data_IF_326450372076
#
_entry.id   IF_326450372076
#
_cell.length_a   1.000
_cell.length_b   1.000
_cell.length_c   1.000
_cell.angle_alpha   90.00
_cell.angle_beta   90.00
_cell.angle_gamma   90.00
#
_symmetry.space_group_name_H-M   'P 1'
#
loop_
_entity.id
_entity.type
_entity.pdbx_description
1 polymer ?
#
# COMPACT_ATOMS: atom_id res chain seq x y z
N UNK A 1 -23.00 -37.60 28.08
CA UNK A 1 -21.85 -36.61 29.12
C UNK A 1 -20.72 -36.21 27.96
N UNK A 2 -20.82 -34.93 27.70
CA UNK A 2 -21.47 -33.80 27.84
C UNK A 2 -20.25 -32.96 28.41
N UNK A 3 -19.75 -32.00 27.53
CA UNK A 3 -18.72 -30.99 27.98
C UNK A 3 -17.37 -31.19 27.23
N UNK A 4 -16.32 -30.86 26.49
CA UNK A 4 -16.39 -29.41 25.88
C UNK A 4 -15.23 -28.34 26.89
N UNK A 5 -13.90 -28.66 25.98
CA UNK A 5 -12.93 -27.12 26.21
C UNK A 5 -12.30 -27.64 24.75
N UNK A 6 -12.34 -26.99 23.45
CA UNK A 6 -12.52 -25.50 23.76
C UNK A 6 -11.15 -24.21 23.84
N UNK A 7 -10.47 -25.30 22.96
CA UNK A 7 -8.80 -24.57 23.24
C UNK A 7 -8.78 -25.02 21.21
N UNK A 8 -7.96 -24.43 20.50
CA UNK A 8 -7.33 -24.36 19.04
C UNK A 8 -8.48 -24.57 17.81
N UNK A 9 -9.35 -23.69 17.23
CA UNK A 9 -9.12 -23.80 15.85
C UNK A 9 -8.37 -22.33 15.11
N UNK A 10 -7.69 -21.23 15.90
CA UNK A 10 -7.42 -20.51 15.19
C UNK A 10 -6.04 -20.75 14.61
N UNK A 11 -5.05 -21.72 15.05
CA UNK A 11 -4.04 -21.75 14.59
C UNK A 11 -3.97 -22.09 13.23
N UNK A 12 -5.12 -22.91 12.42
CA UNK A 12 -4.58 -23.16 11.35
C UNK A 12 -5.35 -22.53 10.16
N UNK A 13 -6.62 -21.96 10.53
CA UNK A 13 -6.96 -20.76 9.78
C UNK A 13 -5.89 -19.69 9.23
N UNK A 14 -5.35 -19.01 9.92
CA UNK A 14 -4.39 -17.73 9.98
C UNK A 14 -3.38 -18.77 8.90
N UNK A 15 -2.91 -20.38 8.98
CA UNK A 15 -1.74 -20.20 8.17
C UNK A 15 -2.46 -20.53 6.54
N UNK A 16 -3.74 -20.42 6.44
CA UNK A 16 -4.26 -21.04 5.17
C UNK A 16 -3.99 -19.42 4.97
N UNK A 17 -4.95 -17.85 5.47
CA UNK A 17 -4.47 -16.84 5.02
C UNK A 17 -3.46 -16.05 5.06
N UNK A 18 -2.32 -16.52 5.30
CA UNK A 18 -1.31 -16.06 5.76
C UNK A 18 -0.67 -15.20 4.48
N UNK A 19 -0.70 -16.96 2.90
CA UNK A 19 0.01 -16.47 2.12
C UNK A 19 -0.97 -15.48 1.25
N UNK A 20 -2.07 -15.15 1.27
CA UNK A 20 -3.15 -14.28 0.35
C UNK A 20 -2.94 -13.14 1.02
N UNK A 21 -2.46 -12.43 2.21
CA UNK A 21 -2.42 -10.96 2.13
C UNK A 21 -1.39 -10.52 1.31
N UNK A 22 0.00 -11.73 1.34
CA UNK A 22 1.87 -11.01 0.78
C UNK A 22 1.05 -9.71 0.08
N UNK A 23 0.93 -10.19 -1.90
CA UNK A 23 0.75 -9.02 -2.57
C UNK A 23 -0.34 -7.82 -2.26
N UNK A 24 -1.31 -7.58 -1.59
CA UNK A 24 -2.39 -6.45 -1.03
C UNK A 24 -1.57 -5.85 0.19
N UNK A 25 -0.51 -6.39 1.01
CA UNK A 25 0.15 -6.01 1.79
C UNK A 25 1.36 -5.65 0.97
N UNK A 26 2.16 -5.91 0.40
CA UNK A 26 3.05 -5.11 -0.01
C UNK A 26 2.50 -4.00 -0.98
N UNK A 27 1.66 -4.13 -1.66
CA UNK A 27 1.24 -2.69 -2.13
C UNK A 27 0.63 -1.98 -1.40
N UNK A 28 0.00 -2.14 -0.47
CA UNK A 28 -0.36 -0.91 0.86
C UNK A 28 0.65 -0.54 1.39
N UNK A 29 1.98 -1.25 1.59
CA UNK A 29 3.07 -0.72 2.23
C UNK A 29 3.40 0.45 1.24
N UNK A 30 3.71 0.01 -0.38
CA UNK A 30 3.93 1.29 -1.17
C UNK A 30 2.90 3.12 -0.96
N UNK A 31 2.18 2.61 0.13
CA UNK A 31 1.30 4.01 -0.04
C UNK A 31 1.68 4.58 1.52
N UNK A 32 2.12 3.45 1.92
CA UNK A 32 2.95 4.46 3.38
C UNK A 32 4.19 5.11 3.04
N UNK A 33 4.52 5.36 2.10
CA UNK A 33 6.10 6.13 1.52
C UNK A 33 6.03 7.35 2.13
N UNK A 34 7.54 8.06 2.73
CA UNK A 34 7.76 9.08 2.88
C UNK A 34 7.37 10.47 1.85
N UNK A 35 6.62 10.36 0.75
CA UNK A 35 6.06 11.36 -0.10
C UNK A 35 4.69 11.49 0.26
N UNK A 36 3.96 10.16 0.34
CA UNK A 36 2.61 10.62 1.04
C UNK A 36 2.39 11.07 2.57
N UNK A 37 3.77 10.91 3.65
CA UNK A 37 3.85 11.56 4.68
C UNK A 37 3.38 12.79 4.35
N UNK A 38 4.80 13.44 3.84
CA UNK A 38 5.12 14.96 3.14
C UNK A 38 3.91 16.13 3.26
N UNK A 39 3.03 15.45 1.90
CA UNK A 39 2.04 15.60 1.56
C UNK A 39 0.66 15.81 2.87
N UNK A 40 0.45 14.85 3.31
CA UNK A 40 -0.84 14.46 4.50
C UNK A 40 -0.25 15.47 5.37
N UNK A 41 0.73 15.22 5.97
CA UNK A 41 1.55 16.60 7.18
C UNK A 41 1.53 17.99 6.98
N UNK A 42 1.66 18.02 5.88
CA UNK A 42 1.21 19.62 5.29
C UNK A 42 0.25 19.84 4.98
N UNK A 43 -0.89 19.19 4.51
CA UNK A 43 -2.32 19.68 4.80
C UNK A 43 -2.91 19.39 6.19
N UNK A 44 -2.38 18.53 6.47
CA UNK A 44 -3.04 18.75 7.90
C UNK A 44 -2.80 19.76 8.89
N UNK A 45 -1.33 20.07 8.83
CA UNK A 45 -0.78 21.37 9.35
C UNK A 45 -1.59 22.52 9.07
N UNK A 46 -1.33 23.01 7.81
CA UNK A 46 -2.17 24.12 7.29
C UNK A 46 -3.33 24.29 6.59
N UNK A 47 -4.07 23.27 6.68
CA UNK A 47 -5.69 23.23 6.48
C UNK A 47 -6.93 22.16 7.36
N UNK A 48 -5.69 22.07 8.06
CA UNK A 48 -6.90 20.82 9.11
C UNK A 48 -7.15 19.70 8.61
N UNK A 49 -8.59 19.50 9.19
CA UNK A 49 -9.17 18.18 8.83
C UNK A 49 -10.10 18.80 7.37
N UNK A 50 -9.89 19.99 6.65
CA UNK A 50 -10.83 20.10 5.50
C UNK A 50 -10.31 19.28 3.90
N UNK A 51 -9.26 18.76 4.47
CA UNK A 51 -8.68 17.56 2.89
C UNK A 51 -8.53 16.28 3.31
N UNK A 52 -9.69 15.91 4.87
CA UNK A 52 -9.38 14.44 4.92
C UNK A 52 -10.99 13.58 3.89
N UNK A 53 -11.79 14.82 3.11
CA UNK A 53 -12.56 14.04 1.96
C UNK A 53 -11.54 13.35 0.94
N UNK A 54 -10.38 14.65 0.50
CA UNK A 54 -9.49 14.39 -0.58
C UNK A 54 -8.88 12.93 -0.37
N UNK A 55 -8.52 12.92 0.90
CA UNK A 55 -7.39 11.71 1.01
C UNK A 55 -8.22 10.55 0.73
N UNK A 56 -9.43 10.31 1.52
CA UNK A 56 -10.41 9.64 0.90
C UNK A 56 -11.19 9.07 -0.36
N UNK A 57 -10.89 9.98 -0.78
CA UNK A 57 -11.81 10.09 -2.34
C UNK A 57 -10.15 9.30 -3.37
N UNK A 58 -9.09 9.76 -2.67
CA UNK A 58 -7.37 9.18 -2.97
C UNK A 58 -7.56 7.78 -3.07
N UNK A 59 -7.70 7.26 -2.19
CA UNK A 59 -7.81 6.45 -1.12
C UNK A 59 -8.61 4.97 -1.91
N UNK A 60 -10.15 5.75 -2.64
CA UNK A 60 -11.12 4.97 -3.35
C UNK A 60 -10.94 4.97 -4.62
N UNK A 61 -10.42 5.86 -4.96
CA UNK A 61 -9.82 5.69 -6.49
C UNK A 61 -8.26 4.52 -6.49
N UNK A 62 -7.35 4.79 -5.66
CA UNK A 62 -6.16 3.90 -5.56
C UNK A 62 -7.07 2.15 -5.24
N UNK A 63 -7.93 1.83 -4.52
CA UNK A 63 -8.45 0.89 -4.38
C UNK A 63 -9.40 0.11 -5.70
N UNK A 64 -10.01 1.03 -6.27
CA UNK A 64 -10.11 0.58 -7.43
C UNK A 64 -8.92 0.31 -8.61
N UNK A 65 -8.42 1.02 -8.62
CA UNK A 65 -6.84 0.95 -9.63
C UNK A 65 -6.59 -0.43 -9.41
N UNK A 66 -6.44 -0.46 -8.10
CA UNK A 66 -5.76 -1.32 -7.83
C UNK A 66 -6.51 -2.79 -7.67
N UNK A 67 -7.77 -3.25 -7.58
CA UNK A 67 -8.78 -3.90 -7.91
C UNK A 67 -8.23 -4.59 -9.26
N UNK A 68 -8.76 -3.63 -9.99
CA UNK A 68 -8.17 -3.80 -11.23
C UNK A 68 -7.41 -4.12 -12.42
N UNK A 69 -5.66 -3.71 -11.60
CA UNK A 69 -4.33 -4.18 -12.02
C UNK A 69 -4.57 -5.77 -11.19
N UNK A 70 -5.28 -6.22 -10.32
CA UNK A 70 -5.10 -7.41 -9.39
C UNK A 70 -5.70 -8.64 -10.22
N UNK A 71 -6.83 -8.07 -10.91
CA UNK A 71 -8.06 -9.07 -11.70
C UNK A 71 -7.49 -9.25 -13.04
N UNK A 72 -6.59 -8.25 -13.87
CA UNK A 72 -5.62 -8.38 -14.92
C UNK A 72 -4.88 -9.67 -14.90
N UNK A 73 -3.88 -9.47 -13.98
CA UNK A 73 -3.08 -10.68 -13.43
C UNK A 73 -3.56 -11.87 -13.08
N UNK A 74 -4.70 -11.54 -12.27
CA UNK A 74 -5.34 -12.96 -12.01
C UNK A 74 -6.00 -13.73 -13.25
N UNK A 75 -6.77 -13.29 -14.18
CA UNK A 75 -7.56 -13.50 -15.14
C UNK A 75 -6.34 -14.00 -16.25
N UNK A 76 -5.54 -12.77 -16.88
CA UNK A 76 -4.91 -13.13 -18.05
C UNK A 76 -3.47 -13.97 -18.13
N UNK A 77 -3.11 -14.25 -16.42
CA UNK A 77 -2.01 -15.13 -15.60
C UNK A 77 -0.96 -14.23 -16.70
N UNK A 78 -0.68 -12.65 -16.92
CA UNK A 78 0.40 -12.27 -17.45
C UNK A 78 0.16 -10.54 -16.42
N UNK A 79 1.49 -9.83 -16.72
CA UNK A 79 1.23 -9.03 -15.93
C UNK A 79 1.12 -7.51 -16.60
N UNK A 80 1.04 -6.09 -16.31
CA UNK A 80 0.95 -5.37 -16.97
C UNK A 80 1.47 -4.92 -17.81
N UNK A 81 3.13 -4.92 -17.86
CA UNK A 81 3.66 -4.82 -18.94
C UNK A 81 3.54 -5.87 -19.86
N UNK A 82 3.63 -7.04 -19.90
CA UNK A 82 3.29 -7.77 -20.73
C UNK A 82 2.42 -7.81 -21.25
N UNK A 83 1.15 -7.35 -21.23
CA UNK A 83 0.00 -6.97 -22.10
C UNK A 83 -0.04 -5.82 -22.71
N UNK A 84 0.59 -4.85 -22.07
CA UNK A 84 1.42 -3.42 -23.29
C UNK A 84 2.46 -3.68 -23.90
N UNK A 85 2.93 -4.47 -24.15
CA UNK A 85 3.74 -5.20 -25.04
C UNK A 85 3.45 -5.87 -25.79
N UNK A 86 2.26 -6.75 -25.71
CA UNK A 86 1.57 -7.33 -26.62
C UNK A 86 0.11 -6.74 -26.93
N UNK A 87 0.01 -5.80 -27.45
CA UNK A 87 -1.07 -5.15 -27.78
C UNK A 87 -0.44 -3.89 -28.49
N UNK A 88 0.41 -2.48 -27.58
CA UNK A 88 1.14 -1.97 -28.15
C UNK A 88 2.12 -2.07 -28.96
N UNK A 89 2.22 -1.07 -30.27
CA UNK A 89 3.86 -1.07 -31.27
C UNK A 89 4.93 -0.58 -29.90
N UNK A 90 5.89 -1.44 -30.46
CA UNK A 90 7.09 -1.42 -29.87
C UNK A 90 8.02 -0.45 -29.12
N UNK A 91 7.39 1.00 -29.96
CA UNK A 91 8.07 2.46 -29.80
C UNK A 91 7.20 2.63 -28.26
N UNK A 92 6.05 2.56 -28.38
CA UNK A 92 5.44 3.00 -27.33
C UNK A 92 5.72 2.01 -25.85
N UNK A 93 5.73 0.93 -26.02
CA UNK A 93 5.78 -0.20 -24.72
C UNK A 93 7.79 0.09 -24.40
N UNK A 94 8.61 0.53 -25.19
CA UNK A 94 9.93 1.55 -24.98
C UNK A 94 9.75 2.33 -23.63
N UNK A 95 8.75 3.18 -24.18
CA UNK A 95 8.86 4.48 -23.85
C UNK A 95 8.00 4.43 -22.30
N UNK A 96 7.41 3.55 -21.96
CA UNK A 96 6.28 3.08 -21.44
C UNK A 96 7.68 2.44 -20.38
N UNK A 97 8.50 1.47 -20.42
CA UNK A 97 9.55 1.07 -19.74
C UNK A 97 10.54 2.29 -19.42
N UNK A 98 10.84 3.14 -20.12
CA UNK A 98 11.80 4.56 -19.52
C UNK A 98 11.11 5.23 -18.68
N UNK A 99 9.96 4.97 -18.90
CA UNK A 99 8.57 6.13 -17.97
C UNK A 99 8.96 5.11 -16.76
N UNK A 100 8.55 4.03 -16.77
CA UNK A 100 8.21 3.08 -15.04
C UNK A 100 9.59 3.33 -14.54
N UNK A 101 10.80 2.70 -15.44
CA UNK A 101 12.06 3.01 -14.77
C UNK A 101 12.42 4.47 -14.16
N UNK A 102 11.84 5.67 -14.50
CA UNK A 102 12.54 6.83 -13.95
C UNK A 102 10.99 6.90 -12.86
N UNK A 103 10.24 6.59 -13.06
CA UNK A 103 9.33 6.71 -11.63
C UNK A 103 9.65 6.20 -10.59
N UNK A 104 9.88 4.57 -10.71
CA UNK A 104 11.13 3.58 -10.05
C UNK A 104 11.82 4.77 -9.19
N UNK A 105 12.65 5.08 -9.70
CA UNK A 105 14.19 5.65 -9.48
C UNK A 105 13.44 7.15 -8.50
N UNK A 106 12.55 7.93 -8.67
CA UNK A 106 12.23 9.23 -8.00
C UNK A 106 11.29 8.54 -7.23
N UNK A 107 10.75 6.99 -6.59
CA UNK A 107 10.34 6.91 -5.64
C UNK A 107 11.04 6.75 -4.54
N UNK A 108 12.31 5.22 -5.27
CA UNK A 108 13.26 5.26 -4.39
C UNK A 108 14.28 6.34 -3.68
N UNK A 109 14.46 7.49 -4.89
CA UNK A 109 15.03 8.41 -3.91
C UNK A 109 14.07 9.66 -2.97
N UNK A 110 13.32 9.37 -2.74
CA UNK A 110 12.19 10.01 -1.55
C UNK A 110 12.56 8.89 -0.69
N UNK A 111 12.44 7.93 -0.99
CA UNK A 111 12.63 6.67 0.26
C UNK A 111 13.80 7.19 0.77
N UNK A 112 14.79 7.46 0.32
CA UNK A 112 15.95 7.51 1.18
C UNK A 112 16.27 8.42 2.08
N UNK A 113 15.92 9.62 1.11
CA UNK A 113 15.82 11.39 1.49
C UNK A 113 14.79 10.88 3.20
N UNK A 114 13.78 10.16 2.94
CA UNK A 114 12.68 10.32 3.81
C UNK A 114 13.50 9.08 4.93
N UNK A 115 14.31 8.43 4.83
CA UNK A 115 15.43 7.60 5.78
C UNK A 115 16.02 8.08 6.40
N UNK A 116 16.72 9.10 5.80
CA UNK A 116 18.16 9.68 6.19
C UNK A 116 17.27 11.14 7.10
N UNK A 117 16.58 11.44 6.79
CA UNK A 117 15.66 12.52 7.30
C UNK A 117 15.46 12.20 8.83
N UNK A 118 14.81 10.75 8.86
CA UNK A 118 14.11 9.99 10.17
C UNK A 118 15.58 9.73 10.75
N UNK A 119 16.84 9.32 9.99
CA UNK A 119 18.08 9.00 10.92
C UNK A 119 18.93 10.53 11.79
N UNK A 120 18.52 11.46 11.13
CA UNK A 120 19.17 13.01 11.60
C UNK A 120 18.08 13.17 12.84
N UNK A 121 17.09 13.43 12.78
CA UNK A 121 15.95 13.32 14.02
C UNK A 121 15.53 12.40 15.16
N UNK A 122 16.22 11.20 14.83
CA UNK A 122 16.25 10.41 15.98
C UNK A 122 17.57 9.66 16.17
N UNK A 123 18.73 10.44 15.67
CA UNK A 123 19.95 9.80 16.35
C UNK A 123 21.08 11.45 15.69
N UNK A 124 20.31 12.03 15.40
CA UNK A 124 21.52 13.56 14.65
C UNK A 124 22.67 13.48 14.11
N UNK A 125 22.01 11.96 13.26
CA UNK A 125 23.00 11.84 12.28
C UNK A 125 23.07 12.52 11.39
N UNK A 126 24.35 12.99 10.33
CA UNK A 126 24.43 14.10 9.45
C UNK A 126 23.70 13.24 8.15
N UNK A 127 22.90 13.88 7.31
CA UNK A 127 22.28 13.80 6.26
C UNK A 127 22.74 12.51 5.25
N UNK A 128 24.39 13.26 4.73
CA UNK A 128 24.99 12.05 3.86
C UNK A 128 24.83 10.80 4.15
N UNK A 129 25.36 10.79 5.43
CA UNK A 129 25.93 9.95 6.40
C UNK A 129 24.39 8.64 6.84
N UNK A 130 23.68 9.71 7.17
CA UNK A 130 22.10 9.02 7.09
C UNK A 130 21.69 8.27 5.56
N UNK A 131 22.07 8.82 4.52
CA UNK A 131 21.39 8.49 3.38
C UNK A 131 22.10 7.19 3.03
N UNK A 132 24.11 6.72 3.45
CA UNK A 132 24.52 6.16 3.23
C UNK A 132 24.18 4.73 3.90
N UNK A 133 23.62 4.98 5.00
CA UNK A 133 23.28 4.16 6.29
C UNK A 133 21.25 3.23 5.20
N UNK A 134 20.95 4.18 5.00
CA UNK A 134 19.50 3.70 4.24
C UNK A 134 19.79 2.97 3.44
N UNK A 135 21.17 3.11 2.46
CA UNK A 135 21.01 2.57 0.84
C UNK A 135 21.82 1.11 1.39
N UNK A 136 22.60 1.47 2.69
CA UNK A 136 22.71 -0.12 2.80
C UNK A 136 21.73 -1.43 3.24
N UNK A 137 20.68 -0.18 4.17
CA UNK A 137 20.22 -1.09 4.47
C UNK A 137 18.39 -2.05 3.73
N UNK A 138 18.66 -0.85 2.83
CA UNK A 138 17.86 -1.22 1.64
C UNK A 138 18.71 -2.11 0.53
N UNK A 139 19.89 -2.11 0.24
CA UNK A 139 20.35 -3.74 0.00
C UNK A 139 20.23 -4.62 0.52
N UNK A 140 20.38 -4.58 2.28
CA UNK A 140 19.97 -6.09 2.90
C UNK A 140 18.85 -6.50 2.92
N UNK A 141 17.60 -5.89 3.00
CA UNK A 141 16.43 -5.80 2.79
C UNK A 141 16.17 -6.61 1.18
N UNK A 142 17.03 -6.37 -0.21
CA UNK A 142 16.90 -6.67 -1.47
C UNK A 142 17.38 -7.99 -1.14
N UNK A 143 18.76 -8.17 -0.40
CA UNK A 143 19.36 -9.36 -0.06
C UNK A 143 18.61 -10.47 0.48
N UNK A 144 17.71 -10.49 1.39
CA UNK A 144 17.03 -10.91 2.53
C UNK A 144 15.88 -11.61 1.09
N UNK A 145 15.62 -10.53 0.30
CA UNK A 145 14.51 -11.29 -0.94
C UNK A 145 14.28 -12.60 -1.28
N UNK A 146 16.20 -12.74 -1.82
CA UNK A 146 16.66 -13.79 -2.58
C UNK A 146 16.50 -14.68 -1.78
N UNK A 147 16.18 -14.77 -0.48
CA UNK A 147 16.73 -16.03 0.38
C UNK A 147 14.96 -16.54 1.20
N UNK A 148 14.18 -15.79 0.83
CA UNK A 148 12.76 -16.61 1.08
C UNK A 148 11.74 -15.16 1.03
N UNK A 149 10.92 -15.75 0.67
CA UNK A 149 9.52 -14.36 0.32
C UNK A 149 8.90 -14.45 1.81
N UNK A 150 8.71 -15.24 2.51
CA UNK A 150 7.97 -15.62 3.66
C UNK A 150 8.96 -14.61 5.16
N UNK A 151 10.11 -15.10 4.74
CA UNK A 151 10.88 -13.98 6.19
C UNK A 151 10.37 -12.77 5.57
N UNK A 152 10.70 -12.13 4.18
CA UNK A 152 10.36 -10.81 3.68
C UNK A 152 9.15 -10.08 4.15
N UNK A 153 7.94 -10.75 3.95
CA UNK A 153 6.98 -10.80 4.42
C UNK A 153 6.66 -10.16 5.77
N UNK A 154 7.40 -11.02 6.65
CA UNK A 154 7.36 -11.35 8.11
C UNK A 154 7.73 -9.78 8.79
N UNK A 155 9.23 -9.68 8.04
CA UNK A 155 9.95 -8.50 8.89
C UNK A 155 9.10 -7.06 7.91
N UNK A 156 8.68 -7.04 7.17
CA UNK A 156 8.08 -6.14 6.65
C UNK A 156 6.32 -5.51 7.62
N UNK A 157 5.90 -7.03 7.57
CA UNK A 157 4.72 -6.80 8.46
C UNK A 157 4.65 -6.23 10.00
N UNK A 158 5.84 -6.61 10.29
CA UNK A 158 6.62 -6.02 11.93
C UNK A 158 6.87 -4.25 11.55
N UNK A 159 7.32 -3.95 10.98
CA UNK A 159 8.10 -2.58 10.50
C UNK A 159 6.75 -1.95 10.25
N UNK A 160 5.38 -1.94 9.68
CA UNK A 160 4.33 -1.32 9.28
C UNK A 160 3.76 -1.58 10.21
N UNK A 161 3.38 -2.64 11.41
CA UNK A 161 2.31 -2.75 12.66
C UNK A 161 3.05 -1.54 13.09
N UNK A 162 4.66 -0.97 13.49
CA UNK A 162 5.24 -0.53 14.27
C UNK A 162 4.95 0.89 13.83
N UNK A 163 4.91 1.28 12.32
CA UNK A 163 4.34 2.66 11.94
C UNK A 163 3.14 2.62 12.04
N UNK A 164 2.10 1.25 11.90
CA UNK A 164 0.38 2.18 12.10
C UNK A 164 0.74 2.53 13.70
N UNK A 165 0.92 1.00 14.72
CA UNK A 165 1.11 1.61 15.88
C UNK A 165 1.39 2.68 16.65
N UNK A 166 2.49 3.52 15.89
CA UNK A 166 3.06 4.80 16.63
C UNK A 166 1.86 5.85 16.37
N UNK A 167 1.41 5.76 14.87
CA UNK A 167 0.01 6.47 14.09
C UNK A 167 -0.99 6.66 15.11
N UNK A 168 -1.09 5.52 15.76
CA UNK A 168 -2.22 5.46 16.47
C UNK A 168 -2.39 5.83 18.00
N UNK A 169 -0.72 5.78 18.41
CA UNK A 169 -0.79 6.47 19.70
C UNK A 169 -0.67 7.63 19.57
N UNK A 170 -0.32 8.45 18.49
CA UNK A 170 -0.36 9.85 18.35
C UNK A 170 -1.37 10.55 18.03
N UNK A 171 -2.25 9.79 17.39
CA UNK A 171 -3.69 10.39 16.93
C UNK A 171 -5.00 10.11 18.35
N UNK A 172 -4.43 9.08 19.07
CA UNK A 172 -4.89 9.31 20.44
C UNK A 172 -4.73 10.24 21.12
N UNK A 173 -3.45 10.89 21.20
CA UNK A 173 -2.87 11.97 22.03
C UNK A 173 -3.06 12.81 22.06
N UNK A 174 -3.12 12.98 20.20
CA UNK A 174 -3.69 14.58 20.14
C UNK A 174 -4.74 14.96 19.89
N UNK A 175 -6.04 13.70 20.84
CA UNK A 175 -7.45 14.12 20.61
C UNK A 175 -8.00 14.53 19.71
N UNK A 176 -8.16 13.70 18.93
CA UNK A 176 -8.84 13.80 17.62
C UNK A 176 -10.46 14.18 17.78
N UNK A 177 -10.54 15.44 17.35
CA UNK A 177 -11.81 15.80 17.55
C UNK A 177 -12.92 15.00 16.27
N UNK A 178 -13.46 13.95 17.05
CA UNK A 178 -14.40 13.32 15.94
C UNK A 178 -15.79 14.19 15.16
N UNK A 179 -15.87 15.07 15.20
CA UNK A 179 -16.93 16.08 15.03
C UNK A 179 -16.56 16.73 14.12
N UNK A 180 -14.86 17.36 14.01
CA UNK A 180 -14.35 18.36 13.05
C UNK A 180 -14.08 17.16 12.19
N UNK A 181 -13.75 16.05 12.39
CA UNK A 181 -13.22 15.05 11.33
C UNK A 181 -14.36 14.54 10.36
N UNK A 182 -15.34 14.10 10.87
CA UNK A 182 -16.98 14.30 10.13
C UNK A 182 -16.87 15.61 9.86
N UNK A 183 -16.95 16.52 10.13
CA UNK A 183 -17.38 17.81 9.01
C UNK A 183 -16.01 18.04 8.17
N UNK A 184 -14.77 17.63 8.41
CA UNK A 184 -13.78 17.66 7.04
C UNK A 184 -13.97 16.74 5.88
N UNK A 185 -14.77 15.47 6.44
CA UNK A 185 -15.38 14.33 4.90
C UNK A 185 -16.46 14.95 4.22
N UNK A 186 -16.98 15.96 4.63
CA UNK A 186 -17.88 17.41 3.70
C UNK A 186 -16.92 17.98 2.80
N UNK A 187 -17.44 17.50 1.15
CA UNK A 187 -16.22 18.07 0.40
C UNK A 187 -16.28 19.82 0.20
N UNK A 188 -14.95 20.49 0.82
CA UNK A 188 -15.02 21.94 0.75
C UNK A 188 -13.90 22.44 0.53
N UNK A 189 -13.44 23.37 0.08
CA UNK A 189 -12.02 24.31 -0.33
C UNK A 189 -12.15 25.22 0.22
N UNK A 190 -10.74 25.72 0.42
CA UNK A 190 -10.59 27.13 0.77
C UNK A 190 -9.63 27.73 0.12
N UNK A 191 -9.60 28.79 -1.05
CA UNK A 191 -8.71 28.57 -1.84
C UNK A 191 -8.02 28.46 -2.42
N UNK A 192 -6.89 28.54 -3.84
CA UNK A 192 -6.30 28.22 -4.35
C UNK A 192 -5.19 27.33 -3.55
N UNK A 193 -4.95 27.75 -2.51
CA UNK A 193 -3.60 27.19 -2.08
C UNK A 193 -4.45 25.09 -1.61
N UNK A 194 -5.40 25.24 -1.12
CA UNK A 194 -6.15 23.99 -0.48
C UNK A 194 -6.29 23.22 -2.07
N UNK A 195 -6.60 23.78 -3.04
CA UNK A 195 -6.74 22.91 -4.57
C UNK A 195 -5.79 22.84 -4.98
N UNK A 196 -4.76 23.43 -4.44
CA UNK A 196 -3.07 22.64 -5.18
C UNK A 196 -2.65 21.61 -4.03
N UNK A 197 -3.06 21.82 -2.96
CA UNK A 197 -2.34 20.41 -2.17
C UNK A 197 -3.40 19.30 -2.54
N UNK A 198 -4.64 19.62 -2.23
CA UNK A 198 -5.87 18.11 -2.91
C UNK A 198 -4.95 18.11 -4.53
N UNK A 199 -4.97 18.34 -4.95
CA UNK A 199 -4.53 17.39 -6.38
C UNK A 199 -3.05 17.28 -5.68
N UNK A 200 -2.54 18.33 -5.29
CA UNK A 200 -0.77 17.00 -4.96
C UNK A 200 -0.96 15.46 -4.12
N UNK A 201 -2.33 15.63 -3.03
CA UNK A 201 -2.51 14.52 -2.22
C UNK A 201 -3.07 13.30 -3.76
N UNK A 202 -4.13 14.20 -4.70
CA UNK A 202 -4.64 12.96 -5.40
C UNK A 202 -3.70 12.59 -6.33
N UNK A 203 -2.85 13.25 -6.90
CA UNK A 203 -1.54 12.98 -7.99
C UNK A 203 -0.32 12.15 -7.35
N UNK A 204 -0.04 11.88 -5.86
CA UNK A 204 0.69 11.28 -5.33
C UNK A 204 0.30 10.09 -5.11
N UNK A 205 -1.06 10.26 -4.97
CA UNK A 205 -1.84 8.75 -4.48
C UNK A 205 -1.96 7.15 -5.36
N UNK A 206 -1.67 7.77 -7.01
CA UNK A 206 -1.55 6.81 -8.40
C UNK A 206 -0.25 6.66 -8.14
N UNK A 207 0.81 5.36 -7.82
CA UNK A 207 1.83 5.34 -8.18
C UNK A 207 1.71 4.43 -9.02
N UNK A 208 2.25 4.43 -10.54
CA UNK A 208 2.68 3.56 -11.13
C UNK A 208 3.12 2.51 -11.38
N UNK A 209 4.11 2.54 -10.38
CA UNK A 209 5.12 1.15 -10.26
C UNK A 209 4.58 -0.07 -9.58
N UNK A 210 4.04 0.29 -7.98
CA UNK A 210 2.97 -0.39 -7.58
C UNK A 210 1.63 -0.88 -8.40
N UNK A 211 1.14 -0.52 -9.27
CA UNK A 211 0.01 -0.80 -10.22
C UNK A 211 0.83 -2.03 -11.11
N UNK A 212 1.89 -2.22 -11.57
CA UNK A 212 2.96 -3.11 -12.22
C UNK A 212 3.44 -4.06 -11.20
N UNK A 213 3.79 -4.05 -10.09
CA UNK A 213 4.29 -5.14 -9.48
C UNK A 213 2.93 -5.66 -8.75
N UNK A 214 2.22 -4.99 -8.50
CA UNK A 214 0.82 -6.16 -8.11
C UNK A 214 0.10 -6.76 -8.75
N UNK A 215 0.23 -6.53 -10.13
CA UNK A 215 -0.23 -6.99 -11.58
C UNK A 215 0.77 -8.55 -11.45
N UNK A 216 2.17 -8.64 -11.28
CA UNK A 216 3.13 -9.27 -11.67
C UNK A 216 2.98 -10.29 -10.12
N UNK A 217 3.00 -9.70 -8.98
CA UNK A 217 2.50 -10.51 -7.56
C UNK A 217 1.26 -11.24 -7.88
N UNK A 218 0.46 -10.96 -8.49
CA UNK A 218 -1.00 -11.42 -8.94
C UNK A 218 -1.08 -12.90 -9.68
N UNK A 219 -0.08 -12.79 -10.70
CA UNK A 219 -0.16 -13.60 -11.72
C UNK A 219 0.62 -14.84 -11.29
N UNK A 220 1.98 -14.58 -10.48
CA UNK A 220 2.55 -16.06 -9.78
C UNK A 220 1.23 -16.74 -9.11
N UNK A 221 0.56 -16.28 -8.80
CA UNK A 221 -1.20 -16.73 -7.73
C UNK A 221 -2.09 -17.28 -9.01
N UNK A 222 -2.18 -16.73 -10.18
CA UNK A 222 -2.94 -17.14 -11.09
C UNK A 222 -2.51 -18.75 -12.06
N UNK A 223 -1.62 -19.32 -11.82
CA UNK A 223 -1.25 -20.57 -12.31
C UNK A 223 -1.85 -21.02 -10.92
N UNK A 224 -2.44 -21.10 -9.46
CA UNK A 224 -2.83 -21.90 -8.81
C UNK A 224 -4.27 -21.76 -9.18
N UNK A 225 -5.07 -21.64 -9.94
CA UNK A 225 -6.79 -21.31 -10.04
C UNK A 225 -6.41 -21.14 -11.63
N UNK A 226 -6.64 -23.07 -11.89
CA UNK A 226 -7.08 -23.33 -13.14
C UNK A 226 -8.73 -23.34 -12.94
N UNK A 227 -9.22 -23.34 -12.45
CA UNK A 227 -10.92 -24.11 -12.36
C UNK A 227 -11.74 -22.61 -12.12
N UNK A 228 -12.33 -22.77 -12.93
CA UNK A 228 -13.64 -21.25 -13.31
C UNK A 228 -13.97 -21.17 -11.81
N UNK A 229 -14.82 -22.06 -10.59
CA UNK A 229 -15.17 -21.52 -9.30
C UNK A 229 -14.37 -21.11 -8.45
N UNK A 230 -12.96 -21.54 -8.56
CA UNK A 230 -12.45 -21.05 -7.73
C UNK A 230 -11.76 -19.90 -8.58
N UNK A 231 -11.46 -19.49 -9.43
CA UNK A 231 -11.02 -18.17 -10.23
C UNK A 231 -12.06 -16.85 -9.35
N UNK A 232 -13.93 -17.13 -9.26
CA UNK A 232 -14.52 -16.42 -8.84
C UNK A 232 -14.62 -16.00 -7.37
N UNK A 233 -14.33 -17.32 -6.56
CA UNK A 233 -13.77 -16.82 -5.42
C UNK A 233 -12.26 -16.29 -5.21
N UNK A 234 -11.26 -16.29 -5.36
CA UNK A 234 -10.06 -15.92 -5.88
C UNK A 234 -10.57 -14.31 -6.25
N UNK A 235 -11.33 -13.97 -7.19
CA UNK A 235 -11.90 -12.56 -7.26
C UNK A 235 -12.48 -11.70 -6.41
N UNK A 236 -13.44 -13.02 -5.39
CA UNK A 236 -14.07 -12.10 -4.13
C UNK A 236 -13.10 -12.00 -2.85
N UNK A 237 -12.44 -12.93 -3.32
CA UNK A 237 -11.17 -13.10 -2.11
C UNK A 237 -10.12 -11.39 -2.14
N UNK A 238 -9.81 -11.36 -3.42
CA UNK A 238 -9.36 -10.16 -3.63
C UNK A 238 -9.74 -8.80 -3.86
N UNK A 239 -11.02 -8.76 -3.83
CA UNK A 239 -11.96 -7.17 -3.69
C UNK A 239 -11.62 -7.00 -2.29
N UNK A 240 -12.02 -8.52 -1.74
CA UNK A 240 -11.97 -8.48 -0.12
C UNK A 240 -11.31 -8.17 0.19
N UNK A 241 -9.73 -7.97 0.10
CA UNK A 241 -8.22 -8.01 0.30
C UNK A 241 -8.12 -6.66 0.22
N UNK A 242 -8.32 -6.19 -1.15
CA UNK A 242 -7.79 -4.55 -1.25
C UNK A 242 -8.80 -3.83 -0.27
N UNK A 243 -10.26 -4.12 -0.29
CA UNK A 243 -11.12 -3.08 0.49
C UNK A 243 -10.86 -3.50 1.99
N UNK A 244 -10.31 -4.43 2.64
CA UNK A 244 -9.68 -4.35 4.24
C UNK A 244 -8.54 -4.22 4.36
N UNK A 245 -8.01 -4.08 3.25
CA UNK A 245 -6.12 -3.31 3.00
C UNK A 245 -6.01 -1.69 3.29
N UNK A 246 -7.40 -1.23 2.13
CA UNK A 246 -7.11 0.22 2.18
C UNK A 246 -8.20 0.97 2.56
N UNK A 247 -9.38 0.50 3.29
CA UNK A 247 -10.31 1.15 4.42
C UNK A 247 -9.67 1.04 6.03
N UNK A 248 -10.34 2.29 5.63
CA UNK A 248 -10.44 2.64 7.26
C UNK A 248 -11.32 1.31 8.45
N UNK A 249 -10.36 1.06 10.07
CA UNK A 249 -10.78 -0.10 10.58
C UNK A 249 -12.71 -0.27 10.66
N UNK A 250 -13.62 -0.31 9.38
CA UNK A 250 -14.83 -0.87 9.77
C UNK A 250 -14.55 -2.15 10.27
N UNK A 251 -14.52 -2.79 11.35
CA UNK A 251 -15.00 -4.09 11.67
C UNK A 251 -16.35 -4.23 11.45
N UNK A 252 -16.90 -4.98 10.37
CA UNK A 252 -17.86 -5.50 10.18
C UNK A 252 -17.88 -6.78 9.82
N UNK A 253 -17.81 -8.29 10.04
CA UNK A 253 -18.62 -9.65 10.11
C UNK A 253 -19.33 -9.99 8.55
N UNK A 254 -18.71 -11.01 7.98
CA UNK A 254 -18.95 -12.05 7.46
C UNK A 254 -18.44 -12.53 6.14
N UNK A 255 -19.02 -13.41 6.04
CA UNK A 255 -17.86 -14.98 5.89
C UNK A 255 -17.66 -15.51 4.30
N UNK A 256 -16.47 -15.51 3.92
CA UNK A 256 -15.84 -16.26 3.12
C UNK A 256 -14.51 -16.60 3.74
N UNK A 257 -14.56 -17.96 4.23
CA UNK A 257 -13.43 -18.44 4.91
C UNK A 257 -13.11 -20.08 4.21
#
# INVERSE_FOLDING_TARGET
MVVLDVALPIRRHVARVAPWFGPAFVAAIAYADPGNFATNFTGGATFGYLLVWVIVAANLMAMLIQSLSAKLGLITGRDLPEMCRAHLPRWVSRILWVQAELVAMATDLAEIIGGALALYLLFGIPLPAGGLITCVVAFALLGLQRRGARRFETVIGGLLAVILLGFLYDALRAGADGPALAAGLVPSFAGTDSLLLATGILGATVMPHVIYLHSALTKTRAVAAADPQRRREALRCQRADTLLALAPPAWSTSPCW
#
